data_IF_775126632175
#
_entry.id   IF_775126632175
#
_cell.length_a   1.000
_cell.length_b   1.000
_cell.length_c   1.000
_cell.angle_alpha   90.00
_cell.angle_beta   90.00
_cell.angle_gamma   90.00
#
_symmetry.space_group_name_H-M   'P 1'
#
loop_
_entity.id
_entity.type
_entity.pdbx_description
1 polymer ?
#
# COMPACT_ATOMS: atom_id res chain seq x y z
N UNK A 1 3.68 -9.66 -19.49
CA UNK A 1 2.58 -9.63 -19.30
C UNK A 1 2.12 -10.77 -17.65
N UNK A 2 2.76 -11.73 -17.71
CA UNK A 2 2.57 -12.96 -16.49
C UNK A 2 3.57 -12.74 -15.74
N UNK A 3 4.44 -11.85 -15.59
CA UNK A 3 5.25 -11.25 -14.26
C UNK A 3 4.75 -10.20 -13.55
N UNK A 4 3.95 -9.21 -14.09
CA UNK A 4 3.19 -8.51 -12.88
C UNK A 4 1.79 -9.25 -12.38
N UNK A 5 1.28 -9.61 -13.21
CA UNK A 5 0.06 -10.34 -13.16
C UNK A 5 -0.06 -11.37 -12.15
N UNK A 6 1.42 -12.65 -12.12
CA UNK A 6 1.53 -13.31 -11.13
C UNK A 6 1.80 -12.78 -9.59
N UNK A 7 2.66 -11.53 -9.80
CA UNK A 7 3.01 -11.16 -8.28
C UNK A 7 1.60 -10.46 -7.91
N UNK A 8 0.64 -9.86 -8.68
CA UNK A 8 -0.15 -9.41 -8.20
C UNK A 8 -1.36 -10.97 -7.84
N UNK A 9 -1.38 -11.87 -8.64
CA UNK A 9 -1.83 -13.31 -7.72
C UNK A 9 -1.23 -13.71 -7.13
N UNK A 10 -0.70 -13.07 -6.59
CA UNK A 10 1.04 -14.00 -5.31
C UNK A 10 0.36 -12.93 -3.81
N UNK A 11 -0.99 -12.73 -3.71
CA UNK A 11 -1.19 -12.11 -2.79
C UNK A 11 -2.11 -13.23 -1.28
N UNK A 12 -1.44 -13.39 -0.05
CA UNK A 12 -1.98 -14.27 0.48
C UNK A 12 -2.85 -13.25 1.77
N UNK A 13 -2.19 -12.08 2.37
CA UNK A 13 -2.86 -11.45 3.40
C UNK A 13 -3.86 -10.24 3.11
N UNK A 14 -3.91 -9.88 1.87
CA UNK A 14 -4.28 -8.55 1.31
C UNK A 14 -5.18 -9.05 0.72
N UNK A 15 -6.45 -8.39 1.13
CA UNK A 15 -7.99 -8.21 -0.35
C UNK A 15 -7.65 -6.87 -1.44
N UNK A 16 -7.59 -7.68 -2.62
CA UNK A 16 -7.56 -6.30 -4.08
C UNK A 16 -8.35 -5.13 -4.04
N UNK A 17 -9.88 -5.61 -3.57
CA UNK A 17 -10.66 -4.83 -3.54
C UNK A 17 -11.01 -3.65 -2.30
N UNK A 18 -10.06 -3.91 -1.27
CA UNK A 18 -9.86 -3.09 0.01
C UNK A 18 -8.91 -2.34 0.03
N UNK A 19 -7.77 -3.16 -0.80
CA UNK A 19 -6.61 -2.11 -0.95
C UNK A 19 -6.31 -0.88 -2.38
N UNK A 20 -7.24 -1.19 -3.17
CA UNK A 20 -7.77 -0.79 -3.96
C UNK A 20 -8.58 1.11 -3.21
N UNK A 21 -9.43 0.59 -2.69
CA UNK A 21 -10.57 1.95 -2.36
C UNK A 21 -9.36 2.24 -0.91
N UNK A 22 -8.81 1.74 -0.50
CA UNK A 22 -7.38 2.53 0.71
C UNK A 22 -6.84 3.39 -0.10
N UNK A 23 -6.21 2.52 -1.66
CA UNK A 23 -5.27 3.57 -2.16
C UNK A 23 -5.85 4.80 -2.66
N UNK A 24 -7.51 4.61 -2.84
CA UNK A 24 -8.30 5.77 -4.19
C UNK A 24 -8.57 7.08 -2.84
N UNK A 25 -8.80 6.13 -1.69
CA UNK A 25 -8.90 7.28 -0.61
C UNK A 25 -8.46 8.31 -0.50
N UNK A 26 -6.68 7.20 -0.14
CA UNK A 26 -5.44 8.19 0.02
C UNK A 26 -5.19 9.19 -1.09
N UNK A 27 -5.09 8.75 -1.98
CA UNK A 27 -5.00 9.83 -3.63
C UNK A 27 -5.51 11.00 -3.78
N UNK A 28 -6.91 10.57 -3.63
CA UNK A 28 -8.21 11.41 -3.12
C UNK A 28 -7.50 12.45 -2.42
N UNK A 29 -7.04 12.17 -0.95
CA UNK A 29 -6.70 13.19 0.28
C UNK A 29 -5.92 13.69 -0.12
N UNK A 30 -4.75 13.22 -1.13
CA UNK A 30 -3.34 13.91 -1.36
C UNK A 30 -3.46 14.56 -2.59
N UNK A 31 -4.68 14.15 -3.43
CA UNK A 31 -4.87 15.37 -4.28
C UNK A 31 -5.58 16.75 -4.09
N UNK A 32 -6.34 16.82 -2.52
CA UNK A 32 -6.84 17.85 -1.87
C UNK A 32 -5.86 18.94 -1.90
N UNK A 33 -4.99 19.01 -1.11
CA UNK A 33 -4.08 19.81 -0.98
C UNK A 33 -3.39 20.78 -2.17
N UNK A 34 -3.31 19.37 -3.00
CA UNK A 34 -2.43 19.33 -4.15
C UNK A 34 -3.18 20.58 -5.15
N UNK A 35 -4.59 20.69 -5.37
CA UNK A 35 -5.17 21.32 -5.87
C UNK A 35 -4.42 22.80 -6.03
N UNK A 36 -4.64 23.28 -4.50
CA UNK A 36 -4.18 24.67 -4.20
C UNK A 36 -2.96 25.06 -4.50
N UNK A 37 -2.14 23.92 -4.89
CA UNK A 37 -0.96 24.32 -5.13
C UNK A 37 -0.31 24.19 -6.89
N UNK A 38 -1.41 23.45 -7.75
CA UNK A 38 -1.67 23.63 -8.96
C UNK A 38 -2.58 25.08 -9.67
N UNK A 39 -3.57 25.28 -8.47
CA UNK A 39 -3.40 26.85 -8.92
C UNK A 39 -2.57 28.28 -9.25
N UNK A 40 -1.60 27.89 -8.12
CA UNK A 40 -0.31 28.46 -7.69
C UNK A 40 0.80 28.27 -9.26
N UNK A 41 0.80 27.34 -9.72
CA UNK A 41 1.66 26.93 -10.77
C UNK A 41 1.63 27.77 -12.03
N UNK A 42 3.40 27.57 -12.60
CA UNK A 42 3.65 28.07 -13.59
C UNK A 42 2.42 27.70 -14.99
N UNK A 43 2.26 26.44 -14.83
CA UNK A 43 1.89 25.51 -15.42
C UNK A 43 1.07 24.48 -15.20
N UNK A 44 -0.62 24.71 -14.78
CA UNK A 44 -1.46 23.92 -13.82
C UNK A 44 -1.60 22.58 -14.58
N UNK A 45 -1.71 22.63 -16.35
CA UNK A 45 -1.86 21.79 -17.35
C UNK A 45 -1.11 20.03 -16.53
N UNK A 46 0.37 20.40 -16.93
CA UNK A 46 1.71 19.41 -16.41
C UNK A 46 1.40 19.30 -15.13
N UNK A 47 1.55 19.83 -14.40
CA UNK A 47 1.38 19.53 -12.66
C UNK A 47 0.61 18.88 -12.74
N UNK A 48 -1.06 18.87 -12.85
CA UNK A 48 -2.27 18.28 -12.37
C UNK A 48 -2.07 16.87 -13.40
N UNK A 49 -1.24 16.41 -14.51
CA UNK A 49 -1.01 15.52 -15.20
C UNK A 49 -0.08 14.66 -14.73
N UNK A 50 0.88 15.53 -13.66
CA UNK A 50 2.10 14.94 -12.87
C UNK A 50 1.47 14.00 -11.56
N UNK A 51 0.10 14.78 -11.00
CA UNK A 51 -0.16 14.27 -9.75
C UNK A 51 -1.30 13.44 -10.14
N UNK A 52 -1.93 13.42 -10.84
CA UNK A 52 -3.10 12.16 -11.40
C UNK A 52 -2.52 11.23 -11.34
N UNK A 53 -1.09 10.72 -12.13
CA UNK A 53 -0.23 9.96 -12.51
C UNK A 53 0.56 9.40 -11.65
N UNK A 54 1.02 10.36 -10.38
CA UNK A 54 1.42 9.31 -9.45
C UNK A 54 0.57 9.16 -8.25
N UNK A 55 -0.95 9.86 -8.33
CA UNK A 55 -2.51 9.18 -7.66
C UNK A 55 -3.02 7.66 -8.12
N UNK A 56 -2.66 7.25 -9.67
CA UNK A 56 -2.75 6.16 -10.22
C UNK A 56 -2.13 4.94 -9.85
N UNK A 57 -0.71 5.49 -9.77
CA UNK A 57 0.66 5.05 -9.75
C UNK A 57 0.55 4.18 -8.26
N UNK A 58 0.35 5.25 -7.10
CA UNK A 58 -0.02 4.94 -5.96
C UNK A 58 -1.34 3.92 -5.49
N UNK A 59 -2.13 4.39 -6.47
CA UNK A 59 -3.70 3.14 -6.24
C UNK A 59 -3.21 1.80 -6.75
N UNK A 60 -2.36 1.45 -8.14
CA UNK A 60 -2.06 0.24 -7.96
C UNK A 60 -0.79 -0.49 -7.98
N UNK A 61 -0.03 0.52 -6.62
CA UNK A 61 1.42 -0.09 -5.78
C UNK A 61 0.51 -0.44 -4.00
N UNK A 62 -0.22 -0.03 -3.80
CA UNK A 62 -0.92 0.30 -2.72
C UNK A 62 -0.92 -1.53 -2.27
N UNK A 63 -1.83 -2.37 -3.22
CA UNK A 63 -2.22 -3.86 -2.70
C UNK A 63 -0.89 -4.52 -2.52
N UNK A 64 0.23 -4.01 -3.34
CA UNK A 64 1.60 -4.73 -3.37
C UNK A 64 2.34 -4.52 -2.26
N UNK A 65 2.89 -3.40 -2.21
CA UNK A 65 3.39 -2.25 -0.83
C UNK A 65 2.77 -3.04 0.64
N UNK A 66 1.11 -2.86 0.44
CA UNK A 66 0.44 -3.60 1.77
C UNK A 66 0.96 -5.09 1.77
N UNK A 67 0.47 -6.22 0.98
CA UNK A 67 1.46 -7.24 1.11
C UNK A 67 2.43 -7.74 1.67
N UNK A 68 3.41 -6.44 1.02
CA UNK A 68 4.82 -6.81 1.79
C UNK A 68 4.37 -6.35 3.28
N UNK A 69 4.57 -5.73 3.91
CA UNK A 69 4.17 -5.01 4.87
C UNK A 69 3.42 -6.24 6.13
N UNK A 70 2.29 -7.14 5.88
CA UNK A 70 1.86 -7.77 6.36
C UNK A 70 2.55 -9.20 5.89
N UNK A 71 3.37 -9.55 5.00
CA UNK A 71 4.67 -10.50 5.19
C UNK A 71 5.49 -10.57 6.28
N UNK A 72 6.30 -9.13 6.20
CA UNK A 72 7.45 -8.75 7.17
C UNK A 72 6.82 -8.92 8.44
N UNK A 73 5.55 -8.16 8.93
CA UNK A 73 5.38 -7.75 10.05
C UNK A 73 4.58 -9.68 10.41
N UNK A 74 4.19 -10.35 10.05
CA UNK A 74 3.99 -11.47 10.09
C UNK A 74 4.22 -12.15 11.84
N UNK A 75 5.69 -12.38 11.57
CA UNK A 75 6.52 -13.07 13.15
C UNK A 75 5.97 -12.55 14.18
N UNK A 76 5.98 -10.94 14.25
CA UNK A 76 5.79 -9.84 14.86
C UNK A 76 4.15 -10.28 15.69
N UNK A 77 3.29 -10.53 14.74
CA UNK A 77 1.99 -10.70 15.03
C UNK A 77 1.78 -11.89 15.74
N UNK A 78 2.28 -13.13 15.08
CA UNK A 78 2.13 -14.39 16.33
C UNK A 78 2.83 -14.43 17.14
N UNK A 79 3.92 -13.58 17.14
CA UNK A 79 4.29 -13.46 19.03
C UNK A 79 3.96 -12.68 19.60
N UNK A 80 2.57 -11.86 19.52
CA UNK A 80 1.67 -10.82 20.02
C UNK A 80 0.30 -11.40 19.90
N UNK A 81 -0.07 -12.69 19.53
CA UNK A 81 -1.76 -12.31 18.98
C UNK A 81 -2.42 -13.04 20.38
N UNK A 82 -1.84 -13.11 22.02
CA UNK A 82 -2.41 -13.33 22.54
C UNK A 82 -2.70 -12.08 23.55
N UNK A 83 -1.84 -10.84 23.21
CA UNK A 83 -1.93 -9.80 23.98
C UNK A 83 -3.56 -8.72 23.79
N UNK A 84 -4.07 -8.42 24.74
CA UNK A 84 -5.25 -7.95 24.78
C UNK A 84 -5.02 -6.86 25.51
N UNK A 85 -4.74 -5.70 24.27
CA UNK A 85 -4.59 -4.30 24.58
C UNK A 85 -5.61 -3.38 24.93
N UNK A 86 -5.78 -3.40 25.84
CA UNK A 86 -7.28 -2.46 27.23
C UNK A 86 -6.57 -1.11 26.92
N UNK A 87 -7.88 0.18 27.68
CA UNK A 87 -7.35 0.97 28.13
C UNK A 87 -6.26 2.47 27.03
N UNK A 88 -5.75 3.00 27.69
CA UNK A 88 -4.93 3.95 27.10
C UNK A 88 -4.12 3.15 25.88
N UNK A 89 -3.39 2.38 26.15
CA UNK A 89 -2.36 1.48 25.28
C UNK A 89 -3.12 1.40 24.27
N UNK A 90 -4.41 0.76 24.05
CA UNK A 90 -5.62 0.67 22.98
C UNK A 90 -5.52 1.94 21.95
N UNK A 91 -5.50 3.14 22.65
CA UNK A 91 -5.55 4.48 21.99
C UNK A 91 -4.10 4.54 20.81
N UNK A 92 -3.09 4.17 21.72
CA UNK A 92 -1.72 4.21 21.08
C UNK A 92 -1.63 3.21 20.31
N UNK A 93 -1.51 2.06 20.12
CA UNK A 93 -1.88 0.71 19.16
C UNK A 93 -2.47 1.22 18.61
N UNK A 94 -3.76 2.20 18.28
CA UNK A 94 -4.82 2.09 16.92
C UNK A 94 -4.15 3.33 16.35
N UNK A 95 -3.26 4.63 17.09
CA UNK A 95 -2.74 5.54 16.31
C UNK A 95 -1.71 5.30 15.60
N UNK A 96 -0.36 4.22 15.93
CA UNK A 96 0.42 3.14 15.57
C UNK A 96 -0.46 2.53 14.57
N UNK A 97 -1.33 2.23 14.09
CA UNK A 97 -2.01 1.12 13.30
C UNK A 97 -2.31 2.37 11.86
N UNK A 98 -2.97 3.54 12.57
CA UNK A 98 -3.35 4.65 11.18
C UNK A 98 -2.14 5.34 11.06
N UNK A 99 -0.94 5.37 12.20
CA UNK A 99 0.25 5.62 11.00
C UNK A 99 1.03 4.68 10.20
N UNK A 100 0.90 3.46 10.50
CA UNK A 100 1.86 2.51 9.45
C UNK A 100 0.91 2.30 8.54
N UNK A 101 -0.29 2.55 8.95
CA UNK A 101 -1.57 2.62 6.63
C UNK A 101 -1.04 3.82 6.54
N UNK A 102 -0.78 5.39 7.06
CA UNK A 102 -0.55 6.46 6.29
C UNK A 102 0.93 6.14 5.36
N UNK A 103 1.88 5.39 6.04
CA UNK A 103 2.87 5.63 5.86
C UNK A 103 3.33 3.93 4.80
N UNK A 104 2.72 3.42 4.71
CA UNK A 104 2.40 2.36 3.49
C UNK A 104 1.73 3.14 2.39
N UNK A 105 0.96 3.94 2.20
CA UNK A 105 0.31 4.74 1.59
C UNK A 105 1.61 5.78 1.01
N UNK A 106 1.97 6.59 2.06
CA UNK A 106 3.31 7.79 1.47
C UNK A 106 4.53 6.57 0.54
N UNK A 107 4.61 5.70 0.50
CA UNK A 107 5.74 5.12 0.07
C UNK A 107 5.32 3.31 -0.28
N UNK A 108 3.69 3.39 -0.82
CA UNK A 108 3.29 2.65 -1.44
C UNK A 108 4.08 2.71 -2.97
N UNK A 109 4.44 3.63 -3.62
CA UNK A 109 5.39 3.52 -5.01
C UNK A 109 6.19 2.45 -4.90
N UNK A 110 7.44 3.19 -4.02
CA UNK A 110 8.67 2.34 -3.77
C UNK A 110 8.53 1.14 -2.93
N UNK A 111 7.68 0.92 -2.03
CA UNK A 111 7.57 -0.45 -1.50
C UNK A 111 6.63 -1.46 -2.84
N UNK A 112 5.79 -1.12 -3.10
CA UNK A 112 5.11 -1.74 -4.26
C UNK A 112 5.99 -2.11 -5.45
N UNK A 113 6.89 -1.76 -5.81
CA UNK A 113 7.91 -1.92 -7.07
C UNK A 113 8.95 -2.94 -6.41
N UNK A 114 9.26 -2.62 -5.18
CA UNK A 114 9.86 -3.56 -4.27
C UNK A 114 9.03 -4.74 -3.70
N UNK A 115 7.77 -4.88 -3.89
CA UNK A 115 7.52 -5.86 -3.62
C UNK A 115 6.67 -6.43 -4.91
N UNK A 116 6.57 -5.94 -5.82
CA UNK A 116 6.41 -6.64 -7.09
C UNK A 116 7.81 -7.85 -7.68
N UNK A 117 9.07 -7.15 -7.24
CA UNK A 117 9.85 -7.95 -7.44
C UNK A 117 10.38 -8.87 -6.72
N UNK A 118 9.72 -9.10 -5.34
CA UNK A 118 9.96 -10.03 -4.35
C UNK A 118 8.93 -10.52 -4.41
N UNK A 119 7.51 -10.59 -4.66
CA UNK A 119 6.38 -11.47 -5.12
C UNK A 119 6.74 -12.26 -5.60
N UNK A 120 7.61 -12.02 -7.25
CA UNK A 120 7.63 -12.43 -8.16
C UNK A 120 8.79 -13.46 -8.18
N UNK A 121 9.72 -12.94 -7.74
CA UNK A 121 10.98 -14.16 -6.68
C UNK A 121 10.56 -15.11 -5.90
N UNK A 122 9.52 -15.00 -5.28
CA UNK A 122 8.45 -15.87 -4.49
C UNK A 122 7.96 -16.92 -5.23
N UNK A 123 7.29 -16.75 -6.39
CA UNK A 123 6.79 -17.43 -7.31
C UNK A 123 7.48 -17.90 -8.32
N UNK A 124 8.37 -17.70 -8.55
CA UNK A 124 9.48 -18.59 -9.58
C UNK A 124 10.42 -19.84 -8.50
N UNK A 125 10.35 -19.16 -7.17
CA UNK A 125 11.18 -20.64 -6.52
C UNK A 125 9.53 -21.35 -5.47
N UNK A 126 8.53 -21.44 -6.22
CA UNK A 126 7.50 -22.50 -5.89
C UNK A 126 7.25 -22.12 -4.80
N UNK A 127 7.29 -21.17 -3.92
CA UNK A 127 6.54 -20.62 -2.45
C UNK A 127 5.32 -19.46 -2.72
N UNK A 128 5.58 -19.55 -4.03
CA UNK A 128 4.20 -18.53 -4.60
C UNK A 128 2.79 -18.53 -3.92
N UNK A 129 2.19 -18.11 -3.28
CA UNK A 129 0.48 -18.29 -2.51
C UNK A 129 -0.08 -17.62 -4.32
N UNK A 130 -0.71 -18.60 -4.34
CA UNK A 130 -2.26 -18.06 -5.55
C UNK A 130 -3.06 -18.03 -5.11
N UNK A 131 -4.13 -16.92 -5.04
CA UNK A 131 -5.30 -17.27 -4.73
C UNK A 131 -5.96 -17.81 -5.92
N UNK A 132 -6.88 -18.87 -5.30
CA UNK A 132 -7.91 -19.86 -6.48
C UNK A 132 -9.37 -18.77 -6.52
#
# INVERSE_FOLDING_TARGET
MKFVIGAWANRRYTRLTSSLVLGTFFAALIAWPVRGGLDASDDPGLASGVWIGLGVLNVLFAPVARELYFRATQPIREGLSGIVVSGPLFIVTLACRIGAWVLLNLFAIPLGLVGVLYLESQDRAGRGWRIA
#
